data_IF_528845143124
#
_entry.id   IF_528845143124
#
_cell.length_a   1.000
_cell.length_b   1.000
_cell.length_c   1.000
_cell.angle_alpha   90.00
_cell.angle_beta   90.00
_cell.angle_gamma   90.00
#
_symmetry.space_group_name_H-M   'P 1'
#
loop_
_entity.id
_entity.type
_entity.pdbx_description
1 polymer ?
#
# COMPACT_ATOMS: atom_id res chain seq x y z
N UNK A 1 -16.63 -12.25 -6.52
CA UNK A 1 -15.60 -12.67 -5.53
C UNK A 1 -14.89 -12.99 -5.55
N UNK A 2 -13.90 -12.67 -5.78
CA UNK A 2 -12.33 -13.10 -5.93
C UNK A 2 -11.64 -13.89 -4.26
N UNK A 3 -11.77 -14.90 -4.95
CA UNK A 3 -11.59 -16.39 -3.75
C UNK A 3 -9.97 -15.92 -4.37
N UNK A 4 -9.26 -15.44 -3.42
CA UNK A 4 -7.51 -15.31 -3.00
C UNK A 4 -7.24 -17.00 -2.23
N UNK A 5 -7.14 -17.76 -2.87
CA UNK A 5 -7.28 -19.38 -1.73
C UNK A 5 -5.57 -19.26 -1.99
N UNK A 6 -5.80 -19.79 -0.61
CA UNK A 6 -4.80 -21.10 0.08
C UNK A 6 -3.59 -21.00 -0.52
N UNK A 7 -2.44 -20.45 -1.46
CA UNK A 7 -0.93 -20.54 -1.29
C UNK A 7 -0.24 -20.24 -0.75
N UNK A 8 -0.20 -19.65 0.95
CA UNK A 8 0.34 -19.62 1.77
C UNK A 8 0.82 -20.04 2.30
N UNK A 9 2.58 -20.75 2.69
CA UNK A 9 3.02 -21.70 3.53
C UNK A 9 2.56 -21.29 4.99
N UNK A 10 2.45 -23.00 5.60
CA UNK A 10 1.61 -22.67 7.06
C UNK A 10 2.50 -22.25 7.94
N UNK A 11 4.21 -21.66 7.59
CA UNK A 11 5.16 -21.19 8.20
C UNK A 11 5.30 -19.16 8.58
N UNK A 12 4.49 -19.32 7.43
CA UNK A 12 4.27 -17.86 7.28
C UNK A 12 3.03 -17.70 8.25
N UNK A 13 2.81 -16.72 9.27
CA UNK A 13 1.62 -16.33 10.27
C UNK A 13 0.39 -16.02 9.08
N UNK A 14 -0.55 -16.26 9.32
CA UNK A 14 -1.90 -16.78 8.38
C UNK A 14 -2.47 -15.23 8.24
N UNK A 15 -1.91 -15.04 6.89
CA UNK A 15 -2.80 -13.68 6.25
C UNK A 15 -4.29 -14.34 5.99
N UNK A 16 -5.30 -12.69 6.99
CA UNK A 16 -6.71 -12.77 6.85
C UNK A 16 -7.34 -11.70 6.00
N UNK A 17 -8.27 -12.16 4.94
CA UNK A 17 -8.52 -10.83 4.49
C UNK A 17 -10.40 -11.26 4.04
N UNK A 18 -10.87 -9.49 4.49
CA UNK A 18 -12.19 -9.45 4.61
C UNK A 18 -12.05 -8.62 3.88
N UNK A 19 -13.75 -8.90 2.89
CA UNK A 19 -13.82 -7.39 2.03
C UNK A 19 -15.49 -7.27 2.58
N UNK A 20 -15.96 -5.59 2.85
CA UNK A 20 -17.26 -5.04 2.74
C UNK A 20 -17.20 -3.75 2.75
N UNK A 21 -18.37 -3.87 1.30
CA UNK A 21 -18.79 -2.50 0.93
C UNK A 21 -17.19 -2.42 -0.41
N UNK A 22 -16.85 -0.99 -0.28
CA UNK A 22 -15.51 -0.62 -1.21
C UNK A 22 -14.76 -0.71 -0.66
N UNK A 23 -14.34 -1.76 0.60
CA UNK A 23 -13.23 -1.67 1.71
C UNK A 23 -12.55 -2.84 1.87
N UNK A 24 -11.51 -3.22 1.57
CA UNK A 24 -10.55 -4.57 1.93
C UNK A 24 -10.06 -4.53 3.21
N UNK A 25 -10.18 -5.56 3.80
CA UNK A 25 -9.05 -5.41 5.03
C UNK A 25 -8.20 -6.74 4.93
N UNK A 26 -6.63 -6.36 5.28
CA UNK A 26 -6.22 -7.07 5.10
C UNK A 26 -5.19 -7.31 6.48
N UNK A 27 -5.13 -8.22 7.42
CA UNK A 27 -4.34 -8.38 8.83
C UNK A 27 -3.42 -9.50 8.68
N UNK A 28 -2.29 -9.76 9.67
CA UNK A 28 -1.30 -10.37 10.01
C UNK A 28 -0.54 -10.06 10.86
N UNK A 29 -0.59 -11.27 11.97
CA UNK A 29 0.60 -11.36 12.88
C UNK A 29 1.07 -10.72 13.35
N UNK A 30 1.93 -9.58 13.61
CA UNK A 30 2.84 -8.35 13.92
C UNK A 30 4.06 -9.13 14.36
N UNK A 31 4.16 -9.95 15.38
CA UNK A 31 5.63 -10.40 15.73
C UNK A 31 5.83 -11.50 15.21
N UNK A 32 5.38 -11.76 13.38
CA UNK A 32 5.79 -12.54 12.72
C UNK A 32 6.31 -11.80 11.70
N UNK A 33 7.94 -11.10 11.65
CA UNK A 33 8.40 -10.20 10.88
C UNK A 33 7.84 -10.60 9.10
N UNK A 34 8.16 -11.64 8.66
CA UNK A 34 7.98 -12.35 6.97
C UNK A 34 6.60 -12.02 6.96
N UNK A 35 5.56 -12.34 7.80
CA UNK A 35 3.91 -11.90 7.53
C UNK A 35 3.66 -10.33 7.18
N UNK A 36 4.90 -9.20 7.92
CA UNK A 36 4.97 -8.11 7.59
C UNK A 36 4.79 -7.43 6.51
N UNK A 37 6.15 -7.93 6.22
CA UNK A 37 6.78 -8.29 4.62
C UNK A 37 5.56 -8.58 3.41
N UNK A 38 5.39 -9.85 3.98
CA UNK A 38 4.19 -10.09 2.92
C UNK A 38 2.78 -9.35 2.79
N UNK A 39 2.36 -8.32 4.02
CA UNK A 39 1.30 -7.56 4.36
C UNK A 39 1.71 -6.15 3.05
N UNK A 40 3.30 -6.14 3.22
CA UNK A 40 3.42 -5.27 2.32
C UNK A 40 3.01 -5.08 1.17
N UNK A 41 4.23 -6.08 0.76
CA UNK A 41 3.87 -6.28 -0.78
C UNK A 41 2.48 -7.02 -1.19
N UNK A 42 1.56 -7.38 -0.34
CA UNK A 42 0.42 -7.53 -1.16
C UNK A 42 -0.54 -6.66 -1.11
N UNK A 43 -0.45 -5.65 -0.17
CA UNK A 43 -0.85 -4.20 -0.28
C UNK A 43 -0.43 -3.49 -2.09
N UNK A 44 0.70 -3.60 -2.10
CA UNK A 44 0.99 -2.74 -3.37
C UNK A 44 0.60 -3.66 -4.15
N UNK A 45 0.74 -5.28 -4.42
CA UNK A 45 0.02 -5.68 -5.64
C UNK A 45 -1.17 -5.73 -5.54
N UNK A 46 -2.04 -5.65 -4.36
CA UNK A 46 -3.63 -5.33 -4.72
C UNK A 46 -4.19 -3.95 -5.37
N UNK A 47 -3.45 -2.95 -4.54
CA UNK A 47 -3.43 -1.79 -5.55
C UNK A 47 -3.18 -1.38 -6.60
N UNK A 48 -2.21 -2.28 -7.00
CA UNK A 48 -1.78 -2.15 -8.73
C UNK A 48 -2.55 -3.00 -9.60
N UNK A 49 -3.47 -4.22 -9.17
CA UNK A 49 -4.63 -4.95 -9.67
C UNK A 49 -5.63 -4.03 -9.54
N UNK A 50 -6.14 -3.27 -8.70
CA UNK A 50 -7.60 -2.62 -8.51
C UNK A 50 -7.41 -1.37 -9.77
N UNK A 51 -6.06 -1.30 -9.88
CA UNK A 51 -5.69 0.09 -10.90
C UNK A 51 -5.81 -0.54 -12.61
N UNK A 52 -5.17 -1.53 -12.28
CA UNK A 52 -4.58 -1.85 -14.08
C UNK A 52 -6.17 -2.55 -14.31
N UNK A 53 -6.71 -3.24 -13.58
CA UNK A 53 -7.68 -4.25 -14.32
C UNK A 53 -9.16 -3.39 -14.12
N UNK A 54 -9.33 -2.73 -12.93
CA UNK A 54 -10.57 -2.02 -12.83
C UNK A 54 -10.36 -0.32 -13.07
N UNK A 55 -9.52 0.12 -13.41
CA UNK A 55 -9.35 1.48 -13.17
C UNK A 55 -9.74 2.48 -11.98
N UNK A 56 -9.44 1.51 -11.33
CA UNK A 56 -10.00 2.61 -10.35
C UNK A 56 -8.70 2.88 -9.24
N UNK A 57 -8.74 4.13 -8.53
CA UNK A 57 -7.80 4.47 -7.70
C UNK A 57 -8.20 3.80 -6.41
N UNK A 58 -7.27 3.77 -5.31
CA UNK A 58 -7.00 3.02 -4.17
C UNK A 58 -6.19 3.98 -3.18
N UNK A 59 -6.91 3.95 -1.86
CA UNK A 59 -6.18 4.36 -0.71
C UNK A 59 -6.14 3.90 0.32
N UNK A 60 -5.28 3.60 1.34
CA UNK A 60 -5.29 2.68 2.34
C UNK A 60 -4.41 3.15 3.11
N UNK A 61 -4.28 2.62 4.47
CA UNK A 61 -2.90 2.70 5.54
C UNK A 61 -2.61 1.17 6.47
N UNK A 62 -1.73 0.99 6.55
CA UNK A 62 -0.79 0.20 6.76
C UNK A 62 -0.44 0.26 8.42
N UNK A 63 -1.47 -0.40 9.90
CA UNK A 63 -1.43 0.36 10.91
C UNK A 63 -1.29 -0.68 12.00
N UNK A 64 -0.57 -1.38 12.76
CA UNK A 64 -0.20 -2.00 14.16
C UNK A 64 -1.61 -1.27 15.49
N UNK A 65 -2.00 -2.38 15.34
CA UNK A 65 -3.02 -2.50 16.55
C UNK A 65 -3.89 -3.60 17.42
N UNK A 66 -4.63 -4.07 18.03
CA UNK A 66 -5.27 -4.78 18.57
C UNK A 66 -6.67 -5.19 17.46
N UNK A 67 -6.32 -6.44 17.04
CA UNK A 67 -7.52 -6.84 16.28
C UNK A 67 -7.99 -8.27 16.43
N UNK A 68 -9.33 -8.77 16.67
CA UNK A 68 -9.73 -10.18 15.85
C UNK A 68 -10.62 -9.83 14.64
N UNK A 69 -9.40 -11.02 13.83
CA UNK A 69 -9.59 -11.34 12.72
C UNK A 69 -9.97 -12.43 12.33
N UNK A 70 -11.52 -13.33 12.28
CA UNK A 70 -11.35 -14.53 11.58
C UNK A 70 -12.06 -14.63 10.41
N UNK A 71 -12.57 -15.87 10.16
CA UNK A 71 -13.28 -16.12 8.67
C UNK A 71 -14.87 -15.38 8.12
N UNK A 72 -15.46 -15.30 9.72
CA UNK A 72 -16.93 -14.69 9.94
C UNK A 72 -16.77 -13.05 10.53
N UNK A 73 -15.79 -12.20 11.13
CA UNK A 73 -16.16 -10.76 12.14
C UNK A 73 -14.55 -10.64 11.98
N UNK A 74 -14.83 -9.68 12.06
CA UNK A 74 -13.48 -8.27 12.41
C UNK A 74 -13.71 -7.62 13.33
N UNK A 75 -12.93 -7.19 13.85
CA UNK A 75 -13.03 -6.06 15.52
C UNK A 75 -12.19 -5.76 16.48
N UNK A 76 -12.02 -4.97 16.06
CA UNK A 76 -10.87 -4.05 17.15
C UNK A 76 -10.43 -2.95 17.66
N UNK A 77 -9.67 -2.54 18.14
CA UNK A 77 -9.22 -1.09 18.09
C UNK A 77 -8.42 -0.56 16.71
N UNK A 78 -7.51 -1.42 16.79
CA UNK A 78 -6.58 -1.42 15.12
C UNK A 78 -7.33 -1.26 14.31
N UNK A 79 -8.36 -1.40 14.23
CA UNK A 79 -9.27 -1.88 12.89
C UNK A 79 -9.59 -0.04 13.12
N UNK A 80 -10.40 0.21 14.01
CA UNK A 80 -11.25 1.42 14.36
C UNK A 80 -9.92 2.60 13.52
N UNK A 81 -8.54 2.38 14.59
CA UNK A 81 -7.59 3.47 14.37
C UNK A 81 -6.94 3.39 12.82
N UNK A 82 -7.18 2.61 12.11
CA UNK A 82 -6.65 2.51 10.68
C UNK A 82 -8.01 2.98 9.98
N UNK A 83 -9.01 2.93 10.23
CA UNK A 83 -10.29 3.99 9.76
C UNK A 83 -10.39 5.33 9.78
N UNK A 84 -9.62 5.53 11.34
CA UNK A 84 -9.93 6.94 11.07
C UNK A 84 -8.57 8.05 10.66
N UNK A 85 -7.54 6.98 10.41
CA UNK A 85 -6.27 7.31 10.15
C UNK A 85 -6.56 7.68 8.31
N UNK A 86 -6.67 6.63 7.82
CA UNK A 86 -7.23 6.70 6.29
C UNK A 86 -7.75 7.72 6.00
N UNK A 87 -9.24 8.31 7.08
CA UNK A 87 -9.90 9.40 6.56
C UNK A 87 -9.02 10.67 5.94
N UNK A 88 -7.69 10.44 7.12
CA UNK A 88 -6.78 12.05 6.97
C UNK A 88 -6.14 11.78 5.42
N UNK A 89 -5.93 10.97 4.75
CA UNK A 89 -4.92 11.60 3.70
C UNK A 89 -6.23 11.66 2.10
N UNK A 90 -5.49 12.65 1.53
CA UNK A 90 -6.42 13.19 0.22
C UNK A 90 -6.14 11.88 -0.99
N UNK A 91 -4.64 11.95 -1.04
CA UNK A 91 -4.12 10.97 -2.37
C UNK A 91 -4.66 9.40 -2.43
N UNK A 92 -5.08 9.06 -3.59
CA UNK A 92 -4.73 7.60 -3.73
C UNK A 92 -3.78 6.30 -3.63
N UNK A 93 -3.16 6.43 -2.07
CA UNK A 93 -1.68 5.78 -1.77
C UNK A 93 -2.12 4.73 -0.79
N UNK A 94 -1.19 3.96 -0.07
CA UNK A 94 -1.47 3.04 0.69
C UNK A 94 -0.39 3.79 1.53
N UNK A 95 -0.59 4.38 2.60
CA UNK A 95 0.15 5.28 3.60
C UNK A 95 0.22 4.15 4.92
N UNK A 96 1.45 4.77 5.89
CA UNK A 96 1.83 4.34 7.25
C UNK A 96 1.44 5.19 8.44
N UNK A 97 0.71 4.08 8.99
CA UNK A 97 0.91 5.06 10.46
C UNK A 97 2.45 5.37 11.22
N UNK A 98 2.28 5.88 11.63
CA UNK A 98 3.85 6.76 12.83
C UNK A 98 4.45 5.07 13.49
N UNK A 99 3.78 4.47 13.84
CA UNK A 99 3.59 3.73 15.05
C UNK A 99 4.39 2.48 13.93
N UNK A 100 4.01 2.38 12.81
CA UNK A 100 4.19 1.11 12.18
C UNK A 100 5.11 1.26 11.02
N UNK A 101 5.95 2.79 10.93
CA UNK A 101 7.26 3.08 9.92
C UNK A 101 8.26 2.85 11.16
N UNK A 102 7.72 3.52 12.50
CA UNK A 102 9.09 3.15 14.05
C UNK A 102 9.28 1.80 14.16
N UNK A 103 8.65 0.79 13.50
CA UNK A 103 8.61 -0.54 14.46
C UNK A 103 8.78 -1.33 13.22
N UNK A 104 8.83 -1.52 11.90
CA UNK A 104 8.14 -2.04 11.03
C UNK A 104 9.59 -1.88 9.97
N UNK A 105 9.25 -0.80 9.25
CA UNK A 105 10.01 -0.14 8.09
C UNK A 105 11.86 -0.38 8.51
N UNK A 106 12.12 -0.37 9.58
CA UNK A 106 13.56 -1.05 9.26
C UNK A 106 14.21 -2.28 9.44
N UNK A 107 13.00 -2.92 9.56
CA UNK A 107 13.16 -4.34 9.43
C UNK A 107 12.47 -4.78 8.23
N UNK A 108 12.25 -4.28 7.19
CA UNK A 108 11.52 -4.63 5.77
C UNK A 108 13.03 -4.41 5.21
N UNK A 109 14.22 -4.00 5.07
CA UNK A 109 15.53 -4.30 3.96
C UNK A 109 15.55 -5.35 4.09
N UNK A 110 16.06 -6.01 5.59
CA UNK A 110 16.03 -7.47 5.87
C UNK A 110 15.45 -8.54 4.77
N UNK A 111 14.34 -8.47 4.34
CA UNK A 111 13.51 -9.29 3.57
C UNK A 111 13.59 -8.68 2.10
N UNK A 112 13.90 -7.55 1.32
CA UNK A 112 13.65 -6.72 0.37
C UNK A 112 15.51 -7.02 -0.08
N UNK A 113 16.08 -7.22 0.07
CA UNK A 113 17.93 -7.08 0.44
C UNK A 113 18.54 -8.27 1.41
N UNK A 114 19.66 -9.08 1.08
CA UNK A 114 20.18 -9.64 2.12
C UNK A 114 21.24 -9.76 2.90
N UNK A 115 21.10 -8.03 3.64
CA UNK A 115 22.47 -7.20 4.50
C UNK A 115 21.31 -6.57 5.48
N UNK A 116 21.90 -7.11 6.78
CA UNK A 116 21.47 -6.41 8.23
C UNK A 116 22.37 -5.09 8.24
N UNK A 117 21.43 -3.61 8.19
CA UNK A 117 22.49 -2.60 8.96
C UNK A 117 21.13 -1.99 10.21
N UNK A 118 21.98 -1.51 11.09
CA UNK A 118 21.29 -0.63 12.03
C UNK A 118 21.24 0.73 11.40
N UNK A 119 20.95 1.52 11.06
CA UNK A 119 21.25 2.82 10.51
C UNK A 119 19.95 3.65 10.03
N UNK A 120 18.79 3.65 10.98
CA UNK A 120 17.42 4.08 10.57
C UNK A 120 17.31 5.48 9.73
N UNK A 121 17.79 6.28 9.81
CA UNK A 121 17.93 7.51 8.80
C UNK A 121 18.24 7.44 7.35
N UNK A 122 19.26 6.70 7.38
CA UNK A 122 20.18 6.19 5.84
C UNK A 122 19.73 4.84 5.18
N UNK A 123 18.89 4.37 6.23
CA UNK A 123 18.23 3.30 5.74
C UNK A 123 16.87 3.64 5.21
N UNK A 124 16.50 4.17 5.70
CA UNK A 124 15.02 4.84 5.02
C UNK A 124 15.34 5.74 3.89
N UNK A 125 15.87 6.91 3.95
CA UNK A 125 16.54 7.04 2.61
C UNK A 125 16.86 6.15 1.98
N UNK A 126 17.90 5.30 1.92
CA UNK A 126 17.87 3.73 1.27
C UNK A 126 16.54 3.23 0.30
N UNK A 127 15.86 2.99 1.14
CA UNK A 127 14.59 2.49 0.67
C UNK A 127 13.87 3.37 0.34
N UNK A 128 13.59 5.23 0.42
CA UNK A 128 13.24 5.97 -0.42
C UNK A 128 14.12 5.99 -1.56
N UNK A 129 15.47 5.79 -1.51
CA UNK A 129 16.12 5.72 -2.57
C UNK A 129 16.21 4.88 -3.92
N UNK A 130 16.29 3.50 -3.23
CA UNK A 130 15.65 2.29 -3.85
C UNK A 130 13.95 2.22 -4.16
N UNK A 131 13.48 2.92 -3.63
CA UNK A 131 11.75 3.45 -4.39
C UNK A 131 11.31 2.11 -3.81
N UNK A 132 10.90 1.87 -2.84
CA UNK A 132 9.97 1.46 -2.27
C UNK A 132 8.75 2.36 -1.60
N UNK A 133 9.24 3.30 -0.77
CA UNK A 133 8.09 4.21 -0.38
C UNK A 133 8.90 5.92 -1.37
N UNK A 134 7.82 6.55 -0.86
CA UNK A 134 7.36 7.62 -0.79
C UNK A 134 7.00 9.00 0.43
N UNK A 135 6.91 10.11 -0.10
CA UNK A 135 6.71 11.29 0.95
C UNK A 135 5.92 11.90 0.53
N UNK A 136 4.62 12.34 1.11
CA UNK A 136 4.37 13.66 0.66
C UNK A 136 3.73 14.74 2.12
N UNK A 137 3.28 15.37 2.18
CA UNK A 137 2.55 16.22 2.97
C UNK A 137 1.61 15.38 3.91
N UNK A 138 0.90 14.29 3.56
CA UNK A 138 0.24 13.37 4.36
C UNK A 138 0.80 12.51 4.70
N UNK A 139 1.69 11.58 4.29
CA UNK A 139 2.84 11.05 4.93
C UNK A 139 3.65 10.03 4.04
N UNK A 140 3.90 8.89 4.96
CA UNK A 140 5.22 8.36 4.31
C UNK A 140 4.11 6.95 3.83
N UNK A 141 4.48 6.95 2.36
CA UNK A 141 3.48 5.88 1.71
C UNK A 141 4.29 4.59 0.71
N UNK A 142 3.40 3.81 0.29
CA UNK A 142 4.09 2.53 -0.72
C UNK A 142 3.95 3.68 -2.01
N UNK A 143 5.49 3.41 -2.65
CA UNK A 143 5.65 3.88 -3.85
C UNK A 143 5.30 2.79 -5.26
N UNK A 144 4.52 3.94 -6.24
CA UNK A 144 3.52 2.91 -6.71
C UNK A 144 4.73 2.83 -8.66
N UNK A 145 5.64 1.83 -8.06
CA UNK A 145 6.46 1.37 -8.83
C UNK A 145 5.84 0.30 -9.79
N UNK A 146 5.06 -0.48 -8.73
CA UNK A 146 4.38 -1.72 -9.36
C UNK A 146 3.24 -1.47 -9.62
N UNK A 147 2.79 -0.34 -9.63
CA UNK A 147 1.29 0.41 -10.76
C UNK A 147 2.51 0.60 -12.09
N UNK A 148 3.10 1.35 -11.98
CA UNK A 148 4.08 2.07 -13.11
C UNK A 148 5.26 1.30 -13.74
N UNK A 149 5.20 -0.13 -13.60
CA UNK A 149 6.05 -0.75 -14.21
C UNK A 149 6.08 -0.63 -15.52
N UNK A 150 7.80 -1.23 -16.36
CA UNK A 150 8.42 -0.81 -17.77
C UNK A 150 6.80 -1.42 -18.93
N UNK A 151 7.08 -2.41 -18.04
CA UNK A 151 5.70 -3.58 -19.10
C UNK A 151 4.59 -2.86 -19.63
N UNK A 152 3.86 -1.66 -18.95
CA UNK A 152 2.69 -1.43 -18.83
C UNK A 152 2.37 0.22 -18.80
N UNK A 153 3.87 1.10 -19.47
CA UNK A 153 4.04 2.65 -18.88
C UNK A 153 2.96 3.04 -19.51
N UNK A 154 2.74 2.72 -20.95
CA UNK A 154 1.46 3.52 -21.74
C UNK A 154 -0.05 3.25 -21.78
N UNK A 155 -0.03 2.32 -21.25
CA UNK A 155 -1.25 2.03 -21.07
C UNK A 155 -2.05 2.27 -19.26
N UNK A 156 -0.54 2.44 -18.49
CA UNK A 156 -0.86 3.24 -17.57
C UNK A 156 -1.25 4.62 -17.62
N UNK A 157 -0.53 5.30 -18.39
CA UNK A 157 -0.30 6.84 -18.82
C UNK A 157 -2.33 7.08 -19.75
N UNK A 158 -2.45 6.03 -20.62
CA UNK A 158 -3.38 6.68 -21.10
C UNK A 158 -4.79 6.18 -20.17
N UNK A 159 -4.79 5.29 -19.24
CA UNK A 159 -5.56 4.91 -17.82
C UNK A 159 -5.80 6.86 -16.85
N UNK A 160 -4.57 7.28 -16.97
CA UNK A 160 -4.44 8.32 -15.98
C UNK A 160 -5.09 9.31 -17.22
N UNK A 161 -4.30 9.63 -18.38
CA UNK A 161 -5.51 10.55 -19.46
C UNK A 161 -7.28 10.46 -19.43
N UNK A 162 -7.28 9.23 -19.33
CA UNK A 162 -9.05 8.75 -19.52
C UNK A 162 -9.59 9.32 -18.10
N UNK A 163 -9.24 9.13 -16.62
CA UNK A 163 -9.40 9.38 -15.69
C UNK A 163 -9.28 10.67 -15.78
N UNK A 164 -8.75 11.46 -16.00
CA UNK A 164 -8.72 13.27 -15.72
C UNK A 164 -9.86 13.64 -16.98
N UNK A 165 -9.84 13.10 -18.14
CA UNK A 165 -11.12 13.26 -18.95
C UNK A 165 -12.31 13.12 -18.34
N UNK A 166 -12.57 11.68 -17.73
CA UNK A 166 -14.22 11.63 -17.31
C UNK A 166 -14.03 11.83 -15.86
N UNK A 167 -13.19 12.44 -15.43
CA UNK A 167 -13.61 13.49 -14.34
C UNK A 167 -14.85 14.05 -13.93
N UNK A 168 -15.63 14.54 -13.09
CA UNK A 168 -16.46 14.95 -13.22
C UNK A 168 -16.53 15.99 -12.26
N UNK A 169 -15.98 15.94 -11.06
CA UNK A 169 -15.83 16.92 -9.84
C UNK A 169 -14.26 17.29 -9.82
N UNK A 170 -14.11 18.28 -9.28
CA UNK A 170 -12.18 19.24 -8.86
C UNK A 170 -11.74 17.91 -8.24
N UNK A 171 -12.38 17.99 -7.29
CA UNK A 171 -11.64 16.27 -6.18
C UNK A 171 -11.53 15.15 -6.53
N UNK A 172 -12.18 15.14 -8.00
CA UNK A 172 -11.80 13.40 -8.94
C UNK A 172 -10.64 13.77 -9.72
N UNK A 173 -10.92 15.36 -10.18
CA UNK A 173 -8.95 15.64 -11.00
C UNK A 173 -8.22 15.68 -10.33
N UNK A 174 -8.25 16.52 -8.59
CA UNK A 174 -6.85 16.37 -7.89
C UNK A 174 -6.07 14.61 -7.83
N UNK A 175 -6.99 14.09 -7.34
CA UNK A 175 -6.53 12.65 -7.57
C UNK A 175 -5.87 12.02 -8.59
N UNK A 176 -6.49 12.14 -9.70
CA UNK A 176 -5.99 11.74 -11.01
C UNK A 176 -4.52 12.51 -11.52
N UNK A 177 -4.69 13.88 -11.11
CA UNK A 177 -3.09 14.93 -11.10
C UNK A 177 -1.95 14.23 -10.95
N UNK A 178 -2.34 13.93 -9.11
CA UNK A 178 -1.24 13.55 -7.92
C UNK A 178 -0.95 12.51 -8.72
N UNK A 179 -1.43 11.32 -9.14
CA UNK A 179 -1.24 10.21 -10.19
C UNK A 179 -0.20 9.78 -11.43
N UNK A 180 -0.76 11.43 -11.74
CA UNK A 180 -0.01 11.91 -13.14
C UNK A 180 1.75 12.29 -12.91
N UNK A 181 1.90 13.19 -12.13
CA UNK A 181 2.47 13.72 -11.67
C UNK A 181 3.57 12.71 -10.74
N UNK A 182 3.16 12.29 -10.12
CA UNK A 182 3.61 10.57 -9.88
C UNK A 182 4.18 9.61 -10.69
N UNK A 183 3.36 9.71 -11.78
CA UNK A 183 3.97 8.95 -12.73
C UNK A 183 5.08 9.61 -13.83
N UNK A 184 5.15 10.51 -13.55
CA UNK A 184 6.42 12.15 -14.44
C UNK A 184 7.60 11.81 -13.57
N UNK A 185 7.41 11.80 -12.17
CA UNK A 185 8.65 11.50 -11.59
C UNK A 185 9.49 10.01 -11.23
N UNK A 186 8.36 9.03 -11.51
CA UNK A 186 8.74 7.54 -11.44
C UNK A 186 9.63 7.25 -12.73
N UNK A 187 9.08 8.02 -13.71
CA UNK A 187 9.80 7.31 -15.27
C UNK A 187 10.73 8.84 -15.84
N UNK A 188 11.20 9.51 -15.54
CA UNK A 188 11.27 10.33 -16.39
C UNK A 188 13.31 10.60 -15.60
N UNK A 189 13.63 9.19 -14.95
CA UNK A 189 15.07 9.04 -14.38
C UNK A 189 14.98 7.82 -14.98
#
# INVERSE_FOLDING_TARGET
>A
MLEITNDIPDEVGYIQAVTFSDTIIISVTADIDTAVSWLVRTSDKIQAVIFKILGLLSRGIIHEGELIHDKNFIFGEGLIQAYKMEQKFLHPAIYFSKEFIREYIPQLPKYFSNEDSDHWSEEMAKLCHQGYFDQDCDGIFLSQKVIFSSENREKTLEKIKAGLESSESEHQKSKWRWLNQRYDLLNNH
#
